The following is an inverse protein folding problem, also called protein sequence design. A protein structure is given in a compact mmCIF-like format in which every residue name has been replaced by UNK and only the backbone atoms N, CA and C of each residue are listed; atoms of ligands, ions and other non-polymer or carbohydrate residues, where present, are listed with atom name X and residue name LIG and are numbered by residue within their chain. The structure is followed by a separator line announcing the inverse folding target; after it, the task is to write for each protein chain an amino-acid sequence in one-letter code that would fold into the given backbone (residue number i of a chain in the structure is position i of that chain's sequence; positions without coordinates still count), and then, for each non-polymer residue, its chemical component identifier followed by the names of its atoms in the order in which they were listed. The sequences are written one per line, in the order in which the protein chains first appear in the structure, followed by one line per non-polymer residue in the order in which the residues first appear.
data_IF_824110239287
#
_entry.id   IF_824110239287
#
_cell.length_a   1.000
_cell.length_b   1.000
_cell.length_c   1.000
_cell.angle_alpha   90.00
_cell.angle_beta   90.00
_cell.angle_gamma   90.00
#
_symmetry.space_group_name_H-M   'P 1'
#
loop_
_entity.id
_entity.type
_entity.pdbx_description
1 polymer ?
#
# COMPACT_ATOMS: atom_id res chain seq x y z
N UNK A 1 -10.03 0.85 -0.71
CA UNK A 1 -9.01 1.25 0.68
C UNK A 1 -8.95 2.36 0.82
N UNK A 2 -9.86 3.10 1.92
CA UNK A 2 -9.42 4.65 2.05
C UNK A 2 -8.96 4.33 3.89
N UNK A 3 -8.01 5.19 3.81
CA UNK A 3 -7.31 5.22 5.03
C UNK A 3 -7.48 6.61 5.58
N UNK A 4 -8.52 6.39 6.79
CA UNK A 4 -8.23 7.55 7.40
C UNK A 4 -7.75 7.54 8.66
N UNK A 5 -6.60 8.58 8.79
CA UNK A 5 -6.14 8.65 9.84
C UNK A 5 -6.63 9.21 10.99
N UNK A 6 -6.79 8.83 12.05
CA UNK A 6 -7.00 9.44 13.28
C UNK A 6 -5.75 9.36 14.25
N UNK A 7 -4.98 10.68 14.28
CA UNK A 7 -4.02 10.72 15.19
C UNK A 7 -2.76 11.88 14.38
N UNK A 8 -2.70 13.13 15.12
CA UNK A 8 -1.28 14.19 14.31
C UNK A 8 0.03 13.36 14.77
N UNK A 9 0.58 13.63 13.90
CA UNK A 9 2.46 13.93 13.72
C UNK A 9 2.70 14.22 15.03
N UNK A 10 4.02 13.67 15.64
CA UNK A 10 4.59 14.42 16.77
C UNK A 10 5.19 15.63 15.96
N UNK A 11 5.40 16.70 16.96
CA UNK A 11 5.59 18.14 16.43
C UNK A 11 7.13 17.91 15.46
N UNK A 12 8.17 16.80 15.98
CA UNK A 12 9.43 16.37 15.32
C UNK A 12 9.12 15.22 14.24
N UNK A 13 8.31 14.76 14.08
CA UNK A 13 7.94 14.70 12.94
C UNK A 13 8.10 15.19 11.58
N UNK A 14 6.44 16.17 12.04
CA UNK A 14 6.43 17.44 11.15
C UNK A 14 7.18 18.29 10.68
N UNK A 15 8.27 18.90 11.85
CA UNK A 15 9.21 19.27 11.54
C UNK A 15 10.57 18.94 10.22
N UNK A 16 10.33 17.47 10.38
CA UNK A 16 11.20 16.68 9.37
C UNK A 16 10.82 16.32 8.15
N UNK A 17 9.54 16.03 8.21
CA UNK A 17 8.69 15.35 7.32
C UNK A 17 7.97 16.67 6.30
N UNK A 18 7.19 17.08 7.01
CA UNK A 18 6.52 18.99 6.35
C UNK A 18 4.86 17.74 6.26
N UNK A 19 3.98 18.49 6.53
CA UNK A 19 2.58 17.96 6.35
C UNK A 19 2.14 17.96 5.02
N UNK A 20 1.48 16.28 5.10
CA UNK A 20 0.64 15.68 3.76
C UNK A 20 -0.52 16.66 3.71
N UNK A 21 -0.48 17.19 2.45
CA UNK A 21 -1.83 18.07 2.25
C UNK A 21 -2.47 17.18 2.47
N UNK A 22 -4.02 17.72 2.53
CA UNK A 22 -5.51 17.05 2.51
C UNK A 22 -5.65 16.78 1.40
N UNK A 23 -6.16 15.60 0.58
CA UNK A 23 -7.00 15.04 -0.66
C UNK A 23 -6.93 15.93 -1.68
N UNK A 24 -5.97 15.95 -2.55
CA UNK A 24 -6.13 17.15 -3.89
C UNK A 24 -6.96 15.57 -4.45
N UNK A 25 -8.29 15.96 -4.84
CA UNK A 25 -9.38 15.02 -6.25
C UNK A 25 -8.26 15.31 -7.29
N UNK A 26 -7.67 14.51 -7.55
CA UNK A 26 -7.28 14.96 -9.49
C UNK A 26 -8.08 14.31 -10.22
N UNK A 27 -8.84 15.71 -10.70
CA UNK A 27 -9.56 15.49 -11.82
C UNK A 27 -8.50 15.15 -13.35
N UNK A 28 -8.33 14.03 -13.92
CA UNK A 28 -7.63 13.56 -14.88
C UNK A 28 -8.23 13.98 -16.03
N UNK A 29 -8.09 15.05 -16.99
CA UNK A 29 -8.46 15.18 -17.91
C UNK A 29 -7.52 14.37 -18.95
N UNK A 30 -8.15 13.33 -19.91
CA UNK A 30 -7.75 12.39 -20.44
C UNK A 30 -7.22 12.95 -21.52
N UNK A 31 -5.55 12.54 -21.46
CA UNK A 31 -4.46 12.55 -22.60
C UNK A 31 -3.48 11.89 -21.57
N UNK A 32 -2.81 11.36 -21.99
CA UNK A 32 -1.54 10.08 -21.84
C UNK A 32 -2.34 9.64 -20.29
N UNK A 33 -1.53 8.14 -20.68
CA UNK A 33 -1.59 6.63 -19.28
C UNK A 33 -0.82 7.64 -18.99
N UNK A 34 -0.01 7.34 -17.87
CA UNK A 34 1.27 8.14 -17.08
C UNK A 34 1.94 7.03 -17.14
N UNK A 35 3.13 7.34 -17.78
CA UNK A 35 3.59 5.68 -18.25
C UNK A 35 4.53 4.79 -16.73
N UNK A 36 4.27 5.25 -15.94
CA UNK A 36 4.95 4.45 -14.66
C UNK A 36 3.47 3.98 -13.09
N UNK A 37 2.76 3.37 -13.13
CA UNK A 37 2.31 2.92 -12.13
C UNK A 37 2.65 1.92 -11.68
N UNK A 38 3.94 1.34 -12.13
CA UNK A 38 4.92 0.02 -11.87
C UNK A 38 5.69 1.12 -10.95
N UNK A 39 6.51 1.68 -10.99
CA UNK A 39 7.08 2.58 -10.34
C UNK A 39 6.76 2.60 -8.64
N UNK A 40 5.53 3.15 -8.12
CA UNK A 40 4.99 3.54 -6.92
C UNK A 40 4.55 1.95 -6.54
N UNK A 41 3.97 1.02 -7.08
CA UNK A 41 3.61 -0.07 -6.88
C UNK A 41 5.08 -0.94 -6.58
N UNK A 42 6.17 -1.00 -7.42
CA UNK A 42 7.48 -1.20 -6.77
C UNK A 42 7.94 -0.60 -5.69
N UNK A 43 7.92 0.67 -5.23
CA UNK A 43 7.88 1.36 -3.96
C UNK A 43 7.48 0.68 -2.77
N UNK A 44 6.25 0.33 -2.75
CA UNK A 44 4.93 0.04 -2.00
C UNK A 44 5.26 -1.50 -1.89
N UNK A 45 5.50 -2.07 -2.43
CA UNK A 45 5.87 -3.45 -2.42
C UNK A 45 7.59 -3.67 -2.09
N UNK A 46 8.15 -3.32 -1.99
CA UNK A 46 9.57 -2.99 -1.54
C UNK A 46 9.57 -2.56 0.36
N UNK A 47 8.88 -1.50 0.14
CA UNK A 47 8.75 -1.20 1.51
C UNK A 47 7.54 -2.11 2.34
N UNK A 48 7.10 -2.63 1.81
CA UNK A 48 6.04 -3.48 2.43
C UNK A 48 6.62 -4.99 2.36
N UNK A 49 7.43 -5.22 2.25
CA UNK A 49 8.60 -6.37 2.43
C UNK A 49 9.43 -7.02 3.38
N UNK A 50 8.67 -7.78 4.32
CA UNK A 50 9.73 -8.10 5.58
C UNK A 50 11.16 -8.91 5.36
N UNK A 51 11.40 -9.30 3.76
CA UNK A 51 12.87 -9.75 3.33
C UNK A 51 13.82 -8.62 3.05
N UNK A 52 13.90 -7.74 4.45
CA UNK A 52 14.80 -7.22 4.49
C UNK A 52 15.49 -5.95 3.67
N UNK A 53 14.41 -5.36 2.71
CA UNK A 53 14.88 -4.45 1.61
C UNK A 53 14.85 -3.30 2.40
N UNK A 54 16.12 -2.22 2.84
CA UNK A 54 16.23 -0.93 3.16
C UNK A 54 16.11 0.18 2.83
N UNK A 55 15.82 -0.20 1.10
CA UNK A 55 15.90 1.43 0.34
C UNK A 55 15.46 1.13 -1.28
N UNK A 56 14.69 1.93 -2.02
CA UNK A 56 14.24 1.86 -3.09
C UNK A 56 14.27 3.02 -3.77
N UNK A 57 15.52 3.47 -4.78
CA UNK A 57 15.20 4.36 -5.80
C UNK A 57 14.77 3.88 -6.90
N UNK A 58 13.72 4.59 -7.96
CA UNK A 58 13.35 4.16 -8.71
C UNK A 58 13.77 5.52 -9.96
N UNK A 59 14.16 4.65 -11.24
CA UNK A 59 14.44 5.60 -12.28
C UNK A 59 13.69 6.05 -13.17
N UNK A 60 13.21 7.17 -13.77
CA UNK A 60 13.83 8.12 -13.03
C UNK A 60 13.11 9.33 -12.27
N UNK A 61 13.93 10.49 -11.99
CA UNK A 61 12.94 11.28 -11.13
C UNK A 61 12.65 12.18 -11.83
N UNK A 62 13.90 12.99 -12.58
CA UNK A 62 13.29 14.05 -14.00
C UNK A 62 14.14 14.03 -15.30
N UNK A 63 13.53 15.04 -16.23
CA UNK A 63 14.21 14.52 -17.66
C UNK A 63 15.27 16.11 -17.96
N UNK A 64 16.36 15.81 -18.80
CA UNK A 64 16.66 16.56 -19.22
C UNK A 64 16.09 17.46 -20.55
N UNK A 65 15.47 16.77 -21.19
CA UNK A 65 15.08 17.40 -22.55
C UNK A 65 13.43 17.24 -22.85
N UNK A 66 13.08 17.59 -23.63
CA UNK A 66 11.66 17.19 -23.76
C UNK A 66 11.26 15.73 -24.16
N UNK A 67 10.74 14.62 -23.82
CA UNK A 67 11.09 13.42 -24.64
C UNK A 67 10.22 12.48 -23.99
N UNK A 68 9.85 11.31 -24.57
CA UNK A 68 9.39 9.86 -23.54
C UNK A 68 10.07 9.30 -22.54
N UNK A 69 10.19 9.33 -21.60
CA UNK A 69 11.05 8.67 -20.88
C UNK A 69 10.46 8.16 -19.40
N UNK A 70 11.41 7.91 -18.89
CA UNK A 70 10.65 6.92 -17.19
C UNK A 70 10.67 7.99 -15.75
N UNK A 71 10.58 9.19 -16.21
CA UNK A 71 10.81 10.43 -15.23
C UNK A 71 9.04 10.33 -14.89
N UNK A 72 9.26 11.00 -13.14
CA UNK A 72 8.01 11.28 -13.35
C UNK A 72 7.90 13.11 -12.74
N UNK A 73 9.21 13.67 -12.83
CA UNK A 73 8.67 14.82 -13.34
C UNK A 73 9.01 15.48 -14.85
N UNK A 74 8.45 15.83 -15.44
CA UNK A 74 8.75 16.64 -17.01
C UNK A 74 9.95 17.21 -16.69
N UNK A 75 10.24 17.77 -18.39
CA UNK A 75 11.39 18.50 -18.04
C UNK A 75 11.61 20.42 -17.77
N UNK A 76 9.75 20.50 -18.29
CA UNK A 76 9.54 21.85 -17.29
C UNK A 76 9.20 21.77 -16.04
N UNK A 77 9.50 20.81 -15.18
CA UNK A 77 8.96 20.79 -13.67
C UNK A 77 7.85 19.93 -13.78
N UNK A 78 7.00 20.10 -14.74
CA UNK A 78 5.68 19.59 -14.33
C UNK A 78 5.61 18.28 -13.36
N UNK A 79 4.63 17.87 -12.55
CA UNK A 79 4.59 16.35 -12.00
C UNK A 79 3.54 15.40 -13.02
N UNK A 80 4.19 14.70 -13.46
CA UNK A 80 3.48 13.12 -13.80
C UNK A 80 2.44 13.07 -13.21
N UNK A 81 1.13 12.66 -12.94
CA UNK A 81 0.45 11.45 -12.12
C UNK A 81 1.18 10.67 -11.32
N UNK A 82 2.16 9.39 -11.68
CA UNK A 82 3.09 8.79 -11.22
C UNK A 82 3.97 9.63 -10.05
N UNK A 83 4.49 10.87 -10.46
CA UNK A 83 4.68 11.34 -8.95
C UNK A 83 4.19 11.89 -8.25
N UNK A 84 2.93 11.58 -8.22
CA UNK A 84 1.78 11.99 -6.76
C UNK A 84 1.79 10.81 -6.01
N UNK A 85 1.60 9.21 -7.07
CA UNK A 85 1.56 7.54 -6.78
C UNK A 85 2.66 7.34 -6.18
N UNK A 86 3.97 7.56 -5.93
CA UNK A 86 5.13 7.85 -5.97
C UNK A 86 5.09 8.45 -4.26
N UNK A 87 4.93 9.39 -4.64
CA UNK A 87 4.54 10.35 -3.46
C UNK A 87 3.66 9.79 -2.02
N UNK A 88 2.29 9.04 -2.20
CA UNK A 88 1.49 8.40 -1.40
C UNK A 88 2.98 7.10 -1.78
N UNK A 89 3.05 6.55 -2.21
CA UNK A 89 3.88 5.20 -1.78
C UNK A 89 5.16 5.17 -1.11
N UNK A 90 5.86 6.39 -0.79
CA UNK A 90 6.98 7.28 0.14
C UNK A 90 5.93 7.58 1.57
N UNK A 91 4.85 7.60 1.72
CA UNK A 91 4.27 8.39 2.84
C UNK A 91 4.96 7.80 4.12
N UNK A 92 4.97 8.45 5.38
CA UNK A 92 5.94 8.21 6.40
C UNK A 92 5.41 6.31 6.50
N UNK A 93 3.90 6.69 7.23
CA UNK A 93 3.26 5.45 7.59
C UNK A 93 2.42 5.31 5.94
N UNK A 94 2.63 3.65 5.64
CA UNK A 94 2.39 3.38 4.46
C UNK A 94 1.51 2.27 4.51
N UNK A 95 0.30 2.07 3.93
CA UNK A 95 -0.21 0.55 3.70
C UNK A 95 -0.15 0.06 2.47
N UNK A 96 0.38 -1.16 2.30
CA UNK A 96 0.77 -1.75 0.96
C UNK A 96 -0.31 -3.42 1.43
N UNK A 97 -1.43 -3.10 0.31
CA UNK A 97 -1.95 -4.91 -0.18
C UNK A 97 -0.91 -5.46 -1.38
N UNK A 98 -0.95 -6.45 -0.76
CA UNK A 98 0.04 -7.85 -1.79
C UNK A 98 -0.99 -9.30 -1.85
N UNK A 99 -1.03 -9.79 -2.56
CA UNK A 99 -1.26 -11.14 -2.82
C UNK A 99 -0.11 -12.08 -2.87
N UNK A 100 0.13 -13.04 -2.33
CA UNK A 100 1.05 -13.83 -1.69
C UNK A 100 0.34 -15.60 -1.64
N UNK A 101 1.27 -16.48 -2.14
CA UNK A 101 1.20 -17.64 -2.26
C UNK A 101 1.77 -18.32 -1.26
N UNK A 102 0.84 -18.98 -0.06
CA UNK A 102 1.72 -19.69 1.04
C UNK A 102 0.85 -21.27 1.14
N UNK A 103 1.49 -21.99 1.76
CA UNK A 103 0.14 -22.94 2.00
C UNK A 103 -0.57 -23.06 3.09
N UNK A 104 -1.47 -23.46 3.01
CA UNK A 104 -3.15 -23.59 3.75
C UNK A 104 -2.56 -23.70 5.56
N UNK A 105 -1.29 -24.66 5.36
CA UNK A 105 -1.48 -24.95 6.80
C UNK A 105 0.59 -24.87 6.88
N UNK A 106 0.55 -23.44 7.42
CA UNK A 106 1.90 -23.14 8.25
C UNK A 106 1.44 -23.09 9.61
N UNK A 107 0.27 -23.06 10.43
CA UNK A 107 0.40 -23.80 12.08
C UNK A 107 1.07 -24.70 11.98
N UNK A 108 2.23 -24.69 12.87
CA UNK A 108 3.09 -25.56 13.51
C UNK A 108 2.38 -26.65 14.02
N UNK A 109 2.41 -27.88 13.19
CA UNK A 109 1.83 -28.80 13.82
C UNK A 109 3.03 -30.31 13.62
N UNK A 110 3.74 -30.94 14.51
CA UNK A 110 4.55 -31.50 14.24
C UNK A 110 3.86 -32.48 13.70
N UNK A 111 4.27 -33.59 13.04
CA UNK A 111 4.02 -34.40 11.89
C UNK A 111 3.78 -34.44 10.63
N UNK A 112 4.50 -33.66 9.43
CA UNK A 112 5.16 -34.67 8.27
C UNK A 112 4.61 -34.97 7.28
N UNK A 113 3.13 -34.72 7.34
CA UNK A 113 2.17 -34.59 6.25
C UNK A 113 1.47 -33.62 5.35
N UNK A 114 2.10 -32.56 4.44
CA UNK A 114 1.28 -30.71 4.33
C UNK A 114 0.46 -31.57 2.67
N UNK A 115 -0.15 -31.16 3.09
CA UNK A 115 -0.80 -31.55 1.43
C UNK A 115 -1.17 -30.37 0.67
N UNK A 116 0.01 -30.02 0.35
CA UNK A 116 -0.19 -29.00 -0.70
C UNK A 116 -0.83 -28.29 -1.17
N UNK A 117 -1.84 -27.77 -0.74
CA UNK A 117 -2.73 -26.67 -1.11
C UNK A 117 -2.18 -25.48 -1.18
N UNK A 118 -1.89 -25.10 -2.19
CA UNK A 118 -1.04 -23.98 -2.28
C UNK A 118 -2.83 -22.89 -2.69
N UNK A 119 -2.47 -22.01 -1.27
CA UNK A 119 -4.05 -21.09 -0.96
C UNK A 119 -3.19 -19.66 -1.33
N UNK A 120 -3.95 -18.69 -1.95
CA UNK A 120 -3.48 -17.80 -2.26
C UNK A 120 -4.08 -17.22 -1.60
N UNK A 121 -3.33 -16.30 -0.38
CA UNK A 121 -3.88 -14.61 0.57
C UNK A 121 -3.52 -12.87 -0.02
N UNK A 122 -4.71 -13.10 0.18
CA UNK A 122 -4.32 -10.78 0.32
C UNK A 122 -4.10 -10.44 1.63
N UNK A 123 -2.86 -10.10 1.49
CA UNK A 123 -2.39 -9.21 3.00
C UNK A 123 -1.96 -8.01 2.87
N UNK A 124 -2.37 -7.01 3.96
CA UNK A 124 -1.95 -5.88 4.06
C UNK A 124 -0.99 -5.75 4.89
N UNK A 125 0.30 -5.09 4.54
CA UNK A 125 1.49 -4.83 5.12
C UNK A 125 1.70 -3.22 5.61
N UNK A 126 1.15 -2.74 7.41
CA UNK A 126 2.01 -1.21 7.43
C UNK A 126 3.23 -0.88 7.67
N UNK A 127 4.10 -0.41 6.86
CA UNK A 127 4.90 0.03 7.09
C UNK A 127 5.21 1.55 7.65
N UNK A 128 5.94 1.58 9.03
CA UNK A 128 6.57 2.87 9.63
C UNK A 128 7.94 3.28 9.02
N UNK A 129 8.18 4.53 9.00
CA UNK A 129 9.49 5.18 8.73
C UNK A 129 9.71 5.98 10.29
N UNK A 130 8.85 6.30 11.23
CA UNK A 130 8.44 6.88 12.40
C UNK A 130 9.64 6.52 13.52
N UNK A 131 10.38 7.17 14.26
CA UNK A 131 11.20 6.78 15.38
C UNK A 131 10.52 6.25 16.64
N UNK A 132 8.95 7.33 16.53
CA UNK A 132 8.29 6.43 17.40
C UNK A 132 7.97 4.94 17.45
N UNK A 133 7.49 4.42 18.40
CA UNK A 133 5.78 3.75 18.29
C UNK A 133 4.76 3.66 17.50
N UNK A 134 4.34 2.82 16.90
CA UNK A 134 3.06 3.03 16.22
C UNK A 134 2.15 2.34 16.65
N UNK A 135 0.79 3.01 16.76
CA UNK A 135 -0.13 2.43 17.57
C UNK A 135 -1.38 2.97 17.05
N UNK A 136 -2.55 2.45 16.58
CA UNK A 136 -3.60 2.78 16.27
C UNK A 136 -5.47 1.58 15.32
N UNK A 137 -6.06 2.45 14.86
CA UNK A 137 -7.12 1.46 14.30
C UNK A 137 -7.02 1.56 12.85
N UNK A 138 -7.31 0.63 12.30
CA UNK A 138 -7.39 0.06 10.66
C UNK A 138 -8.64 -0.19 10.12
N UNK A 139 -8.68 0.22 8.91
CA UNK A 139 -10.58 -0.05 8.53
C UNK A 139 -9.71 -0.78 7.13
N UNK A 140 -10.25 -2.21 6.88
CA UNK A 140 -10.64 -2.70 5.47
C UNK A 140 -11.39 -2.92 5.05
N UNK A 141 -12.25 -1.69 3.99
CA UNK A 141 -13.66 -1.93 3.10
C UNK A 141 -13.21 -2.49 1.68
N UNK A 142 -14.45 -3.44 1.13
CA UNK A 142 -14.36 -4.20 -0.43
C UNK A 142 -15.47 -3.54 -0.63
N UNK A 143 -15.55 -2.79 -2.16
CA UNK A 143 -16.39 -2.15 -2.87
C UNK A 143 -16.53 -3.23 -3.94
N UNK A 144 -17.67 -3.13 -4.52
CA UNK A 144 -18.20 -3.34 -5.89
C UNK A 144 -17.92 -2.00 -7.03
N UNK A 145 -17.69 -2.52 -7.69
CA UNK A 145 -18.05 -1.05 -8.89
C UNK A 145 -19.30 -0.93 -9.41
N UNK A 146 -20.23 -0.59 -8.78
CA UNK A 146 -21.61 -0.67 -8.54
C UNK A 146 -22.16 1.06 -8.63
N UNK A 147 -23.19 1.51 -8.74
CA UNK A 147 -23.58 2.70 -8.43
C UNK A 147 -23.82 3.05 -6.64
N UNK A 148 -23.59 1.84 -6.32
CA UNK A 148 -23.80 1.94 -4.39
C UNK A 148 -22.35 2.11 -4.04
N UNK A 149 -22.20 3.40 -3.27
CA UNK A 149 -20.75 3.40 -3.05
C UNK A 149 -20.62 2.75 -1.49
N UNK A 150 -21.35 1.86 -0.73
CA UNK A 150 -21.41 1.47 0.26
C UNK A 150 -21.13 0.14 0.43
N UNK A 151 -20.29 -0.32 0.82
CA UNK A 151 -18.86 -1.60 1.02
C UNK A 151 -19.58 -2.97 1.31
N UNK A 152 -19.70 -3.87 0.48
CA UNK A 152 -19.87 -4.96 0.75
C UNK A 152 -19.35 -6.05 1.99
N UNK A 153 -18.63 -5.69 2.28
CA UNK A 153 -17.73 -5.99 3.34
C UNK A 153 -16.95 -4.81 3.95
N UNK A 154 -16.73 -4.65 5.50
CA UNK A 154 -15.69 -3.96 6.01
C UNK A 154 -15.13 -4.81 7.52
N UNK A 155 -13.72 -4.57 7.09
CA UNK A 155 -13.04 -5.07 8.92
C UNK A 155 -12.83 -4.35 9.46
N UNK A 156 -12.28 -4.09 11.07
CA UNK A 156 -12.15 -3.06 11.46
C UNK A 156 -11.04 -3.96 12.69
N UNK A 157 -9.97 -3.08 12.77
CA UNK A 157 -8.85 -3.76 13.57
C UNK A 157 -7.90 -2.97 14.12
N UNK A 158 -7.23 -3.17 15.13
CA UNK A 158 -5.98 -2.15 15.94
C UNK A 158 -4.74 -2.85 15.84
N UNK A 159 -3.89 -1.84 15.00
CA UNK A 159 -2.26 -1.81 15.16
C UNK A 159 -2.10 -1.49 16.60
N UNK A 160 -1.33 -2.97 17.06
CA UNK A 160 -0.60 -2.74 18.52
C UNK A 160 0.63 -1.73 18.33
N UNK A 161 1.54 -1.58 19.25
CA UNK A 161 2.74 -1.14 19.49
C UNK A 161 3.69 -1.66 18.82
N UNK A 162 3.73 -1.09 16.89
CA UNK A 162 4.65 -1.76 16.16
C UNK A 162 5.92 -0.72 16.11
N UNK A 163 7.14 -1.34 16.46
CA UNK A 163 8.55 -1.23 16.79
C UNK A 163 8.99 0.10 15.60
N UNK A 164 9.71 0.96 16.30
CA UNK A 164 10.03 2.09 15.00
C UNK A 164 10.84 1.25 13.41
N UNK A 165 10.36 2.35 12.62
CA UNK A 165 11.24 2.00 11.22
C UNK A 165 10.75 0.50 10.96
N UNK A 166 9.61 -0.25 11.23
CA UNK A 166 9.43 -1.40 11.09
C UNK A 166 8.41 -1.93 10.03
N UNK A 167 8.05 -2.95 9.50
CA UNK A 167 6.96 -3.05 8.62
C UNK A 167 6.37 -4.57 9.77
N UNK A 168 5.11 -4.54 9.91
CA UNK A 168 4.22 -5.68 10.23
C UNK A 168 2.83 -5.93 9.74
N UNK A 169 2.16 -7.37 9.14
CA UNK A 169 1.13 -7.88 8.62
C UNK A 169 0.10 -7.18 9.57
N UNK A 170 -0.93 -6.24 9.26
CA UNK A 170 -2.34 -5.62 10.05
C UNK A 170 -3.16 -7.18 9.43
N UNK A 171 -3.30 -6.93 8.32
CA UNK A 171 -4.19 -7.82 7.69
C UNK A 171 -4.24 -8.78 6.93
N UNK A 172 -5.01 -10.04 6.88
CA UNK A 172 -4.89 -10.99 6.06
C UNK A 172 -6.25 -11.84 5.84
N UNK A 173 -6.65 -12.30 4.77
CA UNK A 173 -7.24 -13.15 4.52
C UNK A 173 -7.43 -13.83 2.63
N UNK A 174 -8.05 -15.26 2.57
CA UNK A 174 -7.73 -15.51 1.42
C UNK A 174 -8.17 -15.08 0.55
N UNK A 175 -7.74 -15.55 -0.53
CA UNK A 175 -8.24 -15.06 -2.01
C UNK A 175 -10.17 -15.62 -2.22
N UNK A 176 -9.99 -16.84 -1.82
CA UNK A 176 -11.26 -17.31 -1.76
C UNK A 176 -12.07 -16.78 -0.76
N UNK A 177 -12.14 -16.38 -0.03
CA UNK A 177 -13.03 -15.45 1.07
C UNK A 177 -13.25 -13.95 0.49
N UNK A 178 -12.59 -13.58 0.06
CA UNK A 178 -12.54 -11.99 -0.88
C UNK A 178 -13.60 -12.26 -2.07
N UNK A 179 -13.26 -13.15 -2.59
CA UNK A 179 -14.37 -13.68 -3.70
C UNK A 179 -15.86 -14.16 -3.27
N UNK A 180 -15.82 -14.78 -2.20
CA UNK A 180 -17.10 -15.04 -1.85
C UNK A 180 -18.03 -13.97 -1.36
N UNK A 181 -16.90 -13.27 -0.58
CA UNK A 181 -17.72 -11.78 -0.12
C UNK A 181 -18.34 -10.72 -1.51
N UNK A 182 -17.13 -10.86 -2.08
CA UNK A 182 -17.33 -10.18 -3.72
C UNK A 182 -18.58 -10.58 -4.44
N UNK A 183 -19.39 -11.44 -3.84
CA UNK A 183 -19.98 -12.61 -4.60
C UNK A 183 -19.24 -13.15 -6.39
N UNK A 184 -18.12 -13.58 -6.05
CA UNK A 184 -17.42 -13.63 -7.91
C UNK A 184 -18.14 -15.20 -7.96
N UNK A 185 -18.34 -15.87 -7.09
CA UNK A 185 -18.42 -17.32 -7.26
C UNK A 185 -19.97 -17.19 -7.69
N UNK A 186 -20.59 -16.67 -8.07
CA UNK A 186 -21.66 -16.81 -9.10
C UNK A 186 -21.98 -16.97 -10.61
#
# INVERSE_FOLDING_TARGET
MVVRREGALSDADRARFGDMPPDTATTVRGAYPSPNPAAAAAVARTRSSTRGTMGVLYWQLSDTWQGPSWSTIEYDGAWKVSHYMVRRAFSIVSIAGTVVKRPRAAEQSGDGVVDDVEASWFECNLTSDLEGVVAGSYTVSVYLWDDDCDPVASWEGTVGPMSPGSTTNVFQVTTDELRRVAGADR
#
